data_IF_733801230191
#
_entry.id   IF_733801230191
#
_cell.length_a   1.000
_cell.length_b   1.000
_cell.length_c   1.000
_cell.angle_alpha   90.00
_cell.angle_beta   90.00
_cell.angle_gamma   90.00
#
_symmetry.space_group_name_H-M   'P 1'
#
loop_
_entity.id
_entity.type
_entity.pdbx_description
1 polymer ?
#
# COMPACT_ATOMS: atom_id res chain seq x y z
N UNK A 1 16.00 5.98 -27.75
CA UNK A 1 15.55 4.49 -27.36
C UNK A 1 14.73 3.60 -27.90
N UNK A 2 14.48 3.13 -29.00
CA UNK A 2 14.01 2.69 -29.82
C UNK A 2 12.53 1.91 -29.67
N UNK A 3 12.94 1.38 -28.23
CA UNK A 3 12.12 -0.04 -28.28
C UNK A 3 11.69 0.30 -26.46
N UNK A 4 11.38 1.08 -26.10
CA UNK A 4 10.55 1.43 -24.99
C UNK A 4 11.44 1.58 -24.02
N UNK A 5 11.30 1.80 -23.04
CA UNK A 5 12.05 2.05 -21.27
C UNK A 5 12.63 0.47 -20.46
N UNK A 6 14.23 0.85 -20.26
CA UNK A 6 14.45 -0.51 -19.72
C UNK A 6 13.23 -0.70 -18.39
N UNK A 7 13.70 -1.91 -18.21
CA UNK A 7 13.27 -2.49 -16.77
C UNK A 7 14.11 -2.02 -15.88
N UNK A 8 13.70 -1.31 -14.75
CA UNK A 8 14.74 -0.52 -13.57
C UNK A 8 14.18 -0.38 -12.53
N UNK A 9 12.83 -1.44 -12.52
CA UNK A 9 12.16 -1.85 -11.06
C UNK A 9 12.89 -2.54 -9.87
N UNK A 10 13.02 -2.15 -9.01
CA UNK A 10 13.33 -3.04 -7.72
C UNK A 10 12.29 -3.55 -7.04
N UNK A 11 12.16 -4.82 -6.47
CA UNK A 11 11.10 -5.74 -6.04
C UNK A 11 12.14 -6.35 -4.42
N UNK A 12 11.95 -6.18 -3.72
CA UNK A 12 12.56 -6.93 -2.52
C UNK A 12 11.16 -7.13 -1.56
N UNK A 13 11.07 -9.05 -1.67
CA UNK A 13 9.74 -9.12 -0.91
C UNK A 13 9.76 -9.17 0.40
N UNK A 14 8.62 -9.35 1.43
CA UNK A 14 8.40 -9.49 2.83
C UNK A 14 9.77 -10.43 3.24
N UNK A 15 10.67 -9.92 4.33
CA UNK A 15 12.12 -10.83 5.20
C UNK A 15 11.77 -11.12 6.49
N UNK A 16 11.09 -9.90 6.80
CA UNK A 16 10.62 -9.63 8.87
C UNK A 16 9.39 -10.70 8.98
N UNK A 17 9.85 -11.62 10.42
CA UNK A 17 8.56 -12.37 10.96
C UNK A 17 7.96 -13.29 10.01
N UNK A 18 8.71 -13.75 9.16
CA UNK A 18 8.50 -15.04 8.01
C UNK A 18 9.08 -16.68 8.75
N UNK A 19 9.85 -16.04 10.05
CA UNK A 19 10.27 -17.30 10.50
C UNK A 19 11.70 -17.32 11.21
N UNK A 20 12.14 -18.30 12.14
CA UNK A 20 12.99 -18.29 12.68
C UNK A 20 13.64 -16.92 12.86
N UNK A 21 15.27 -16.46 12.22
CA UNK A 21 16.23 -15.46 12.98
C UNK A 21 15.65 -14.09 12.38
N UNK A 22 14.39 -14.60 11.29
CA UNK A 22 13.76 -13.42 11.17
C UNK A 22 12.64 -12.39 11.92
N UNK A 23 12.53 -13.03 12.80
CA UNK A 23 11.06 -12.79 13.68
C UNK A 23 11.91 -11.51 14.45
N UNK A 24 11.19 -10.47 14.74
CA UNK A 24 11.05 -9.06 15.63
C UNK A 24 10.19 -9.45 16.83
N UNK A 25 11.03 -9.00 17.65
CA UNK A 25 10.08 -8.85 19.11
C UNK A 25 9.54 -7.76 19.42
N UNK A 26 9.78 -6.54 18.69
CA UNK A 26 9.11 -4.93 18.77
C UNK A 26 8.09 -4.48 18.13
N UNK A 27 7.82 -5.52 16.72
CA UNK A 27 6.83 -5.30 16.23
C UNK A 27 6.20 -6.75 15.63
N UNK A 28 4.91 -6.93 15.09
CA UNK A 28 4.46 -7.69 14.22
C UNK A 28 4.23 -7.59 12.86
N UNK A 29 3.64 -8.41 12.15
CA UNK A 29 3.71 -8.55 10.77
C UNK A 29 4.84 -8.10 10.16
N UNK A 30 5.48 -7.77 9.44
CA UNK A 30 6.75 -7.20 8.16
C UNK A 30 6.03 -6.52 6.78
N UNK A 31 7.32 -6.54 6.30
CA UNK A 31 7.12 -5.34 5.14
C UNK A 31 7.93 -5.86 4.01
N UNK A 32 7.72 -5.13 2.61
CA UNK A 32 8.68 -5.31 1.63
C UNK A 32 8.95 -3.74 1.07
N UNK A 33 9.59 -3.96 -0.08
CA UNK A 33 10.16 -2.92 -1.09
C UNK A 33 9.44 -2.73 -2.25
N UNK A 34 9.34 -1.83 -2.91
CA UNK A 34 9.44 -1.34 -3.83
C UNK A 34 10.28 -0.39 -4.54
N UNK A 35 10.61 -0.12 -5.70
CA UNK A 35 11.49 0.67 -6.16
C UNK A 35 12.12 0.83 -7.34
N UNK A 36 12.76 1.59 -8.12
CA UNK A 36 13.72 1.88 -9.42
C UNK A 36 14.83 2.57 -9.36
N UNK A 37 15.88 2.31 -10.10
CA UNK A 37 16.74 3.77 -10.34
C UNK A 37 16.24 4.34 -11.95
N UNK A 38 16.63 5.73 -11.60
CA UNK A 38 16.98 6.44 -12.91
C UNK A 38 18.22 7.39 -12.88
N UNK A 39 18.19 7.83 -14.10
CA UNK A 39 19.15 8.95 -14.31
C UNK A 39 18.54 9.79 -14.79
N UNK A 40 19.25 11.25 -13.81
CA UNK A 40 18.60 12.17 -13.88
C UNK A 40 19.12 12.99 -15.15
N UNK A 41 18.54 14.28 -15.14
CA UNK A 41 19.71 15.10 -16.27
C UNK A 41 20.15 16.32 -15.26
N UNK A 42 21.22 16.67 -15.60
CA UNK A 42 22.18 17.68 -14.71
C UNK A 42 21.32 18.99 -15.01
N UNK A 43 19.97 19.44 -15.45
CA UNK A 43 19.79 20.31 -16.26
C UNK A 43 19.33 21.16 -15.26
N UNK A 44 19.00 20.92 -14.31
CA UNK A 44 18.78 21.65 -12.63
C UNK A 44 19.66 22.64 -12.00
N UNK A 45 21.10 21.44 -11.92
CA UNK A 45 22.10 21.74 -11.12
C UNK A 45 23.03 22.84 -12.35
N UNK A 46 22.84 22.60 -13.63
CA UNK A 46 23.50 22.65 -14.80
C UNK A 46 22.60 24.81 -15.09
N UNK A 47 21.70 24.95 -14.71
CA UNK A 47 20.91 26.41 -15.12
C UNK A 47 21.11 27.01 -13.92
N UNK A 48 21.56 26.51 -12.84
CA UNK A 48 22.14 27.98 -11.35
C UNK A 48 23.48 28.36 -12.37
N UNK A 49 24.57 28.07 -12.32
CA UNK A 49 25.80 28.08 -12.87
C UNK A 49 26.59 28.39 -14.19
N UNK A 50 25.76 27.77 -15.16
CA UNK A 50 26.22 27.84 -16.79
C UNK A 50 25.05 28.49 -17.34
N UNK A 51 25.71 29.09 -18.49
CA UNK A 51 25.11 30.25 -19.63
C UNK A 51 25.48 29.67 -20.77
N UNK A 52 24.63 29.95 -21.98
CA UNK A 52 24.96 29.43 -23.61
C UNK A 52 25.60 28.31 -23.48
N UNK A 53 26.80 28.15 -24.53
CA UNK A 53 27.16 27.02 -25.20
C UNK A 53 27.41 25.96 -23.96
N UNK A 54 28.10 26.73 -22.66
CA UNK A 54 28.50 25.59 -21.59
C UNK A 54 27.49 24.80 -21.40
N UNK A 55 26.64 25.63 -20.96
CA UNK A 55 24.71 25.53 -20.18
C UNK A 55 24.68 24.21 -21.18
N UNK A 56 24.00 24.01 -22.61
CA UNK A 56 24.10 23.61 -23.40
C UNK A 56 24.78 22.26 -23.52
N UNK A 57 26.14 22.43 -23.24
CA UNK A 57 27.01 20.84 -22.92
C UNK A 57 26.85 20.17 -22.21
N UNK A 58 26.47 20.86 -20.82
CA UNK A 58 26.00 20.22 -19.45
C UNK A 58 25.03 19.29 -19.72
N UNK A 59 23.90 19.99 -20.30
CA UNK A 59 22.41 19.25 -20.12
C UNK A 59 22.55 17.94 -20.65
N UNK A 60 23.46 18.13 -22.04
CA UNK A 60 23.71 16.73 -22.49
C UNK A 60 24.07 15.76 -21.82
N UNK A 61 25.12 15.90 -20.78
CA UNK A 61 25.57 14.76 -20.14
C UNK A 61 24.57 14.22 -19.11
N UNK A 62 24.67 13.09 -18.99
CA UNK A 62 23.82 12.24 -18.61
C UNK A 62 24.37 12.43 -17.11
N UNK A 63 23.32 12.58 -16.15
CA UNK A 63 23.26 12.76 -14.74
C UNK A 63 23.44 11.66 -14.03
N UNK A 64 23.65 11.74 -12.50
CA UNK A 64 24.09 10.46 -11.67
C UNK A 64 22.84 9.59 -11.64
N UNK A 65 23.24 8.31 -11.44
CA UNK A 65 21.97 7.28 -11.34
C UNK A 65 21.42 7.49 -9.80
N UNK A 66 20.03 7.43 -9.51
CA UNK A 66 19.60 7.73 -8.59
C UNK A 66 19.08 6.36 -8.21
N UNK A 67 18.87 5.91 -6.90
CA UNK A 67 17.89 4.76 -6.85
C UNK A 67 16.97 4.94 -5.38
N UNK A 68 15.84 4.68 -5.29
CA UNK A 68 14.64 4.75 -4.45
C UNK A 68 14.33 3.74 -4.06
N UNK A 69 13.53 3.35 -2.90
CA UNK A 69 13.59 2.02 -2.02
C UNK A 69 12.26 2.66 -1.32
N UNK A 70 10.64 2.55 -1.75
CA UNK A 70 9.95 2.87 -0.99
C UNK A 70 9.67 1.50 -0.18
N UNK A 71 9.24 1.77 1.38
CA UNK A 71 8.89 0.23 1.81
C UNK A 71 7.41 0.28 2.67
N UNK A 72 7.06 -0.72 1.93
CA UNK A 72 5.13 -1.06 1.94
C UNK A 72 5.33 -2.55 3.66
N UNK A 73 4.59 -1.64 4.53
CA UNK A 73 4.07 -2.57 5.73
C UNK A 73 2.59 -2.48 6.11
N UNK A 74 2.53 -3.34 6.78
CA UNK A 74 0.94 -3.53 7.42
C UNK A 74 0.50 -3.54 8.61
N UNK A 75 -0.57 -2.33 8.43
CA UNK A 75 -0.93 -1.82 9.73
C UNK A 75 -1.83 -3.21 10.79
N UNK A 76 -1.76 -3.12 11.98
CA UNK A 76 -2.41 -3.71 12.55
C UNK A 76 -3.95 -3.51 12.70
N UNK A 77 -4.87 -4.07 12.64
CA UNK A 77 -6.09 -4.00 12.53
C UNK A 77 -6.54 -3.82 14.85
N UNK A 78 -6.90 -2.50 14.74
CA UNK A 78 -6.78 -2.07 15.73
C UNK A 78 -7.86 -1.73 16.10
N UNK A 79 -8.75 -2.02 17.08
CA UNK A 79 -10.36 -1.44 17.24
C UNK A 79 -10.99 0.10 17.13
N UNK A 80 -10.04 0.62 17.86
CA UNK A 80 -10.20 2.32 17.66
C UNK A 80 -9.89 3.25 16.13
N UNK A 81 -9.22 2.18 15.58
CA UNK A 81 -8.99 2.32 13.93
C UNK A 81 -10.20 1.91 12.76
N UNK A 82 -11.15 2.73 13.34
CA UNK A 82 -12.84 2.29 12.76
C UNK A 82 -13.34 3.96 11.76
N UNK A 83 -13.99 3.47 11.15
CA UNK A 83 -15.23 4.14 10.73
C UNK A 83 -16.28 4.13 11.32
N UNK A 84 -16.96 5.49 11.57
CA UNK A 84 -18.71 5.39 12.13
C UNK A 84 -19.31 6.48 11.19
N UNK A 85 -20.45 6.49 11.48
CA UNK A 85 -21.34 6.84 11.32
C UNK A 85 -21.60 8.76 12.09
N UNK A 86 -21.57 10.42 11.88
CA UNK A 86 -21.88 11.22 12.44
C UNK A 86 -23.49 11.55 12.23
N UNK A 87 -24.16 11.07 12.77
CA UNK A 87 -25.36 11.23 12.73
C UNK A 87 -26.12 12.95 13.40
N UNK A 88 -25.36 13.33 13.77
CA UNK A 88 -25.06 15.35 13.63
C UNK A 88 -24.81 16.05 12.38
N UNK A 89 -24.33 15.74 11.51
CA UNK A 89 -23.76 16.23 10.18
C UNK A 89 -23.99 15.29 8.93
N UNK A 90 -24.71 15.91 8.39
CA UNK A 90 -25.58 15.22 7.22
C UNK A 90 -24.55 15.38 6.07
N UNK A 91 -24.73 14.76 4.50
CA UNK A 91 -24.38 15.48 3.70
C UNK A 91 -25.52 16.65 2.58
N UNK A 92 -25.66 17.03 1.55
CA UNK A 92 -26.64 17.71 0.61
C UNK A 92 -27.81 16.67 0.49
N UNK A 93 -27.89 15.30 0.35
CA UNK A 93 -29.08 14.64 0.57
C UNK A 93 -29.38 14.37 2.06
N UNK A 94 -28.86 14.70 2.81
CA UNK A 94 -29.48 14.23 4.54
C UNK A 94 -28.89 13.04 5.44
N UNK A 95 -28.09 12.40 4.06
CA UNK A 95 -27.30 11.24 4.73
C UNK A 95 -26.25 11.21 5.43
N UNK A 96 -25.91 10.59 7.14
CA UNK A 96 -24.77 10.57 8.04
C UNK A 96 -23.50 11.03 7.21
N UNK A 97 -22.91 11.97 7.29
CA UNK A 97 -21.11 11.32 6.95
C UNK A 97 -20.31 10.70 7.64
N UNK A 98 -19.79 10.27 6.93
CA UNK A 98 -18.96 9.16 7.70
C UNK A 98 -17.75 10.31 8.44
N UNK A 99 -16.61 9.30 9.34
CA UNK A 99 -16.17 9.87 10.60
C UNK A 99 -14.75 8.38 10.88
N UNK A 100 -13.74 9.21 10.23
CA UNK A 100 -12.88 8.32 10.39
C UNK A 100 -11.65 8.56 11.99
N UNK A 101 -11.45 7.29 12.48
CA UNK A 101 -10.93 7.10 13.88
C UNK A 101 -9.93 6.58 13.14
N UNK A 102 -8.39 6.81 13.42
CA UNK A 102 -7.47 6.29 12.46
C UNK A 102 -5.73 6.53 13.43
N UNK A 103 -5.18 5.54 14.08
CA UNK A 103 -3.64 6.46 14.28
C UNK A 103 -3.05 5.19 13.97
N UNK A 104 -1.62 5.84 14.14
CA UNK A 104 -0.21 4.51 13.68
C UNK A 104 0.28 4.52 15.46
N UNK A 105 0.58 3.29 16.00
CA UNK A 105 0.65 2.41 17.11
C UNK A 105 2.43 2.39 17.15
N UNK A 106 2.66 1.76 18.52
CA UNK A 106 4.02 2.10 18.23
C UNK A 106 4.43 0.24 17.30
N UNK A 107 3.90 -0.30 17.55
CA UNK A 107 4.24 -1.48 16.27
C UNK A 107 4.15 -0.91 15.17
N UNK A 108 3.60 -0.29 14.24
CA UNK A 108 3.99 0.44 12.91
C UNK A 108 5.22 1.59 13.21
N UNK A 109 5.34 2.15 14.00
CA UNK A 109 6.78 3.38 14.72
C UNK A 109 7.76 2.27 14.86
N UNK A 110 7.40 1.46 14.98
CA UNK A 110 9.08 0.31 15.24
C UNK A 110 9.22 -0.52 14.03
N UNK A 111 8.47 -0.87 13.23
CA UNK A 111 8.55 -1.53 11.99
C UNK A 111 8.84 -0.59 10.92
N UNK A 112 8.33 0.79 11.17
CA UNK A 112 8.71 2.19 10.10
C UNK A 112 10.29 2.44 10.68
N UNK A 113 11.00 2.51 11.43
CA UNK A 113 12.12 2.47 11.72
C UNK A 113 12.88 1.29 11.47
N UNK A 114 13.16 -0.06 11.31
CA UNK A 114 13.56 -1.18 11.25
C UNK A 114 13.32 -1.40 9.79
N UNK A 115 12.30 -0.96 9.21
CA UNK A 115 12.19 -0.68 7.55
C UNK A 115 13.19 0.68 6.77
N UNK A 116 12.74 1.94 7.94
CA UNK A 116 14.32 2.77 7.23
C UNK A 116 15.48 2.07 7.24
N UNK A 117 16.20 1.86 8.49
CA UNK A 117 17.35 0.89 8.60
C UNK A 117 17.68 0.20 7.67
N UNK A 118 16.69 -0.69 7.09
CA UNK A 118 17.08 -1.83 6.37
C UNK A 118 17.12 -1.55 5.09
N UNK A 119 16.61 -0.73 4.23
CA UNK A 119 16.63 0.08 3.42
C UNK A 119 17.81 0.84 2.87
N UNK A 120 18.55 1.87 3.96
CA UNK A 120 19.82 2.30 4.28
C UNK A 120 20.81 1.31 4.23
N UNK A 121 20.93 0.38 4.58
CA UNK A 121 21.80 -1.24 4.96
C UNK A 121 22.05 -1.64 3.31
N UNK A 122 21.08 -1.35 2.95
CA UNK A 122 20.28 -2.89 1.66
C UNK A 122 21.44 -1.86 0.23
N UNK A 123 21.20 -0.50 0.64
CA UNK A 123 21.88 -0.03 -0.51
C UNK A 123 23.38 0.72 -0.06
N UNK A 124 23.54 0.72 1.21
CA UNK A 124 25.28 0.98 1.27
C UNK A 124 25.52 -0.27 1.14
N UNK A 125 25.23 -1.25 1.57
CA UNK A 125 25.99 -2.52 1.00
C UNK A 125 26.21 -2.35 -0.67
N UNK A 126 25.21 -2.62 -0.91
CA UNK A 126 25.12 -2.47 -2.59
C UNK A 126 25.92 -1.29 -3.40
N UNK A 127 26.69 -0.84 -2.61
CA UNK A 127 27.58 0.62 -2.99
C UNK A 127 27.27 2.00 -3.42
N UNK A 128 26.14 2.20 -2.75
CA UNK A 128 25.18 3.51 -3.28
C UNK A 128 26.07 4.42 -2.06
N UNK A 129 26.25 5.84 -2.54
CA UNK A 129 27.07 6.89 -1.72
C UNK A 129 25.50 8.21 -1.48
N UNK A 130 25.41 8.70 -0.34
CA UNK A 130 24.65 9.90 0.02
C UNK A 130 23.60 9.46 -0.03
N UNK A 131 23.52 8.32 0.57
CA UNK A 131 22.46 7.15 1.35
C UNK A 131 21.39 8.27 1.84
N UNK A 132 20.17 8.33 1.75
CA UNK A 132 19.43 9.24 2.89
C UNK A 132 18.00 7.96 3.48
N UNK A 133 17.85 8.35 4.60
CA UNK A 133 16.51 7.59 4.65
C UNK A 133 15.34 8.59 5.09
N UNK A 134 14.37 8.14 5.04
CA UNK A 134 13.03 9.64 5.25
C UNK A 134 11.75 8.65 5.34
N UNK A 135 11.26 9.34 6.50
CA UNK A 135 9.83 8.51 7.20
C UNK A 135 8.94 9.71 6.72
N UNK A 136 8.11 9.38 5.94
CA UNK A 136 7.37 10.57 5.59
C UNK A 136 6.13 10.44 6.77
N UNK A 137 5.93 11.14 7.53
CA UNK A 137 4.56 11.34 8.26
C UNK A 137 3.49 11.29 7.91
N UNK A 138 3.34 10.47 6.61
CA UNK A 138 1.64 10.41 6.57
C UNK A 138 0.25 10.33 6.89
N UNK A 139 -0.16 10.65 6.71
CA UNK A 139 -1.86 10.74 7.07
C UNK A 139 -2.31 9.52 6.82
N UNK A 140 -3.17 8.71 7.73
CA UNK A 140 -3.55 7.67 7.25
C UNK A 140 -4.74 7.48 6.41
N UNK A 141 -4.79 7.20 5.20
CA UNK A 141 -6.35 7.20 4.16
C UNK A 141 -5.29 7.60 3.21
N UNK A 142 -4.51 7.65 2.84
CA UNK A 142 -3.51 7.96 2.08
C UNK A 142 -2.97 6.96 0.89
N UNK A 143 -3.01 5.62 1.76
CA UNK A 143 -2.41 4.62 1.38
C UNK A 143 -2.87 3.50 -0.28
N UNK A 144 -4.15 4.14 -0.23
CA UNK A 144 -4.91 3.76 -1.26
C UNK A 144 -4.98 1.90 -1.00
N UNK A 145 -4.35 1.24 -0.20
CA UNK A 145 -4.87 0.21 0.19
C UNK A 145 -5.31 -0.28 1.68
N UNK A 146 -5.87 0.59 1.77
CA UNK A 146 -7.12 0.21 3.15
C UNK A 146 -8.34 -0.30 3.24
N UNK A 147 -7.77 -1.76 3.77
CA UNK A 147 -8.78 -2.82 4.16
C UNK A 147 -9.57 -2.96 5.22
N UNK A 148 -10.55 -4.55 5.57
CA UNK A 148 -11.22 -4.65 6.70
C UNK A 148 -12.19 -3.79 7.05
N UNK A 149 -12.83 -2.96 6.56
CA UNK A 149 -14.49 -2.16 6.70
C UNK A 149 -15.65 -3.37 6.77
N UNK A 150 -15.48 -3.99 5.85
CA UNK A 150 -16.31 -4.93 5.48
C UNK A 150 -15.84 -6.36 5.09
N UNK A 151 -15.01 -6.97 6.44
CA UNK A 151 -13.92 -7.88 6.31
C UNK A 151 -14.85 -8.96 6.03
N UNK A 152 -14.26 -10.55 5.23
CA UNK A 152 -14.86 -11.40 4.85
C UNK A 152 -14.42 -12.76 6.24
N UNK A 153 -15.29 -13.34 6.61
CA UNK A 153 -15.31 -13.96 7.89
C UNK A 153 -16.24 -15.22 8.03
N UNK A 154 -16.00 -16.56 8.70
CA UNK A 154 -16.74 -17.58 8.55
C UNK A 154 -17.94 -17.06 9.65
N UNK A 155 -17.93 -16.19 10.76
CA UNK A 155 -18.55 -15.78 11.75
C UNK A 155 -19.33 -14.32 11.60
N UNK A 156 -20.89 -14.61 11.61
CA UNK A 156 -21.51 -13.24 11.34
C UNK A 156 -21.57 -12.06 12.46
N UNK A 157 -21.24 -12.60 13.73
CA UNK A 157 -20.67 -11.60 14.90
C UNK A 157 -19.34 -10.84 14.64
N UNK A 158 -18.28 -11.63 14.14
CA UNK A 158 -16.99 -10.92 13.82
C UNK A 158 -16.34 -10.22 12.60
N UNK A 159 -17.67 -10.69 11.77
CA UNK A 159 -17.52 -10.44 9.98
C UNK A 159 -18.84 -9.81 9.49
N UNK A 160 -18.42 -8.83 8.47
CA UNK A 160 -19.58 -8.17 7.64
C UNK A 160 -19.93 -9.98 6.46
N UNK A 161 -18.94 -9.72 5.99
CA UNK A 161 -19.34 -11.16 5.05
C UNK A 161 -19.11 -12.45 5.03
N UNK A 162 -19.46 -13.22 4.38
CA UNK A 162 -19.03 -14.39 4.22
C UNK A 162 -18.33 -14.98 3.36
N UNK A 163 -17.68 -16.02 2.93
CA UNK A 163 -16.52 -16.78 2.08
C UNK A 163 -16.86 -16.34 0.78
N UNK A 164 -17.77 -15.53 0.31
CA UNK A 164 -18.72 -15.25 -1.05
C UNK A 164 -18.46 -13.64 -1.54
N UNK A 165 -17.79 -12.97 -0.56
CA UNK A 165 -18.30 -11.88 -0.38
C UNK A 165 -19.62 -11.52 -0.26
N UNK A 166 -20.63 -11.90 -0.17
CA UNK A 166 -21.58 -11.59 0.20
C UNK A 166 -21.90 -11.05 1.95
N UNK A 167 -22.94 -10.52 1.69
CA UNK A 167 -23.10 -9.99 3.32
C UNK A 167 -23.88 -10.74 3.82
N UNK A 168 -23.72 -11.60 5.50
CA UNK A 168 -24.50 -12.31 6.23
C UNK A 168 -25.73 -12.56 6.12
N UNK A 169 -26.22 -11.15 6.26
CA UNK A 169 -27.39 -10.69 6.75
C UNK A 169 -28.25 -10.47 5.90
N UNK A 170 -27.64 -10.01 4.35
CA UNK A 170 -28.25 -9.34 3.21
C UNK A 170 -28.08 -10.38 2.25
N UNK A 171 -28.42 -11.35 1.71
CA UNK A 171 -28.15 -12.34 0.54
C UNK A 171 -27.95 -12.09 -0.54
N UNK A 172 -28.71 -10.53 -1.27
CA UNK A 172 -28.58 -9.84 -2.47
C UNK A 172 -27.38 -8.98 -2.53
N UNK A 173 -26.65 -8.73 -1.62
CA UNK A 173 -25.47 -7.64 -1.67
C UNK A 173 -24.31 -8.36 -1.41
N UNK A 174 -23.12 -8.07 -2.18
CA UNK A 174 -21.73 -8.18 -2.49
C UNK A 174 -20.80 -6.86 -2.49
N UNK A 175 -19.46 -7.14 -1.76
CA UNK A 175 -18.75 -6.52 -1.63
C UNK A 175 -17.49 -7.05 -1.90
N UNK A 176 -16.88 -6.60 -2.86
CA UNK A 176 -15.56 -6.58 -3.77
C UNK A 176 -14.30 -5.97 -3.87
N UNK A 177 -14.21 -4.97 -3.37
CA UNK A 177 -13.51 -4.13 -3.07
C UNK A 177 -12.59 -4.07 -2.06
N UNK A 178 -11.29 -3.50 -1.46
CA UNK A 178 -10.24 -3.85 -0.37
C UNK A 178 -10.76 -3.87 1.02
N UNK A 179 -12.17 -3.44 0.97
CA UNK A 179 -12.94 -3.23 2.33
C UNK A 179 -13.32 -5.19 2.89
N UNK A 180 -13.59 -5.89 1.80
CA UNK A 180 -13.84 -7.22 1.65
C UNK A 180 -12.32 -8.32 2.36
N UNK A 181 -11.10 -7.71 2.47
CA UNK A 181 -10.18 -8.38 2.69
C UNK A 181 -9.79 -7.96 4.34
N UNK A 182 -9.41 -9.29 5.06
CA UNK A 182 -9.29 -9.06 6.25
C UNK A 182 -7.46 -8.38 6.78
N UNK A 183 -6.52 -8.31 5.63
CA UNK A 183 -5.11 -7.96 5.58
C UNK A 183 -5.02 -7.60 4.33
N UNK A 184 -4.32 -6.25 4.41
CA UNK A 184 -3.50 -5.89 2.99
C UNK A 184 -2.22 -6.68 2.59
N UNK A 185 -1.57 -7.05 3.62
CA UNK A 185 0.03 -7.44 3.08
C UNK A 185 1.04 -6.01 3.13
N UNK A 186 2.18 -6.49 2.11
CA UNK A 186 2.93 -5.74 1.48
C UNK A 186 3.34 -5.56 0.18
N UNK A 187 2.05 -6.22 -0.46
CA UNK A 187 1.84 -6.13 -2.43
C UNK A 187 0.66 -5.79 -2.38
N UNK A 188 0.61 -5.17 -3.70
CA UNK A 188 -0.67 -4.35 -4.39
C UNK A 188 -1.15 -5.32 -4.64
N UNK A 189 -2.84 -4.99 -4.15
CA UNK A 189 -3.67 -6.04 -3.75
C UNK A 189 -4.43 -6.06 -5.63
N UNK A 190 -4.33 -5.42 -6.38
CA UNK A 190 -5.59 -5.48 -7.70
C UNK A 190 -5.47 -6.33 -8.48
N UNK A 191 -4.74 -7.64 -8.35
CA UNK A 191 -5.09 -8.89 -9.03
C UNK A 191 -6.18 -10.14 -8.13
N UNK A 192 -5.81 -9.50 -6.52
CA UNK A 192 -6.64 -10.25 -5.62
C UNK A 192 -7.73 -9.99 -5.29
N UNK A 193 -8.36 -8.04 -5.66
CA UNK A 193 -9.41 -7.73 -5.58
C UNK A 193 -10.07 -8.24 -6.70
N UNK A 194 -9.55 -8.13 -8.14
CA UNK A 194 -10.42 -8.82 -9.80
C UNK A 194 -10.70 -10.34 -9.50
N UNK A 195 -9.53 -11.36 -8.81
CA UNK A 195 -10.04 -12.75 -8.29
C UNK A 195 -11.55 -12.91 -7.57
N UNK A 196 -11.42 -11.89 -6.57
CA UNK A 196 -12.34 -11.71 -5.59
C UNK A 196 -13.70 -11.57 -6.30
N UNK A 197 -13.35 -10.17 -6.92
CA UNK A 197 -14.84 -10.08 -7.68
C UNK A 197 -15.57 -11.02 -8.70
N UNK A 198 -14.78 -11.62 -9.30
CA UNK A 198 -15.00 -12.79 -10.61
C UNK A 198 -15.54 -13.70 -9.38
N UNK A 199 -14.91 -14.36 -8.38
CA UNK A 199 -15.62 -15.68 -7.39
C UNK A 199 -16.90 -15.01 -7.19
N UNK A 200 -17.11 -13.59 -6.63
CA UNK A 200 -18.23 -13.01 -6.07
C UNK A 200 -19.39 -13.12 -7.10
N UNK A 201 -18.98 -12.63 -8.44
CA UNK A 201 -20.08 -12.63 -9.75
C UNK A 201 -20.20 -13.86 -9.96
N UNK A 202 -20.02 -14.89 -9.94
CA UNK A 202 -20.16 -16.62 -10.59
C UNK A 202 -20.72 -16.59 -9.98
N UNK A 203 -20.53 -16.81 -8.39
CA UNK A 203 -21.84 -17.08 -6.94
C UNK A 203 -22.80 -16.49 -7.39
N UNK A 204 -23.36 -14.87 -6.83
CA UNK A 204 -23.98 -13.82 -7.57
C UNK A 204 -25.41 -14.68 -8.24
N UNK A 205 -24.75 -15.00 -9.79
CA UNK A 205 -25.20 -15.33 -11.04
C UNK A 205 -26.11 -16.66 -10.67
N UNK A 206 -25.01 -17.84 -9.68
CA UNK A 206 -25.85 -19.20 -9.54
C UNK A 206 -26.37 -19.16 -8.78
N UNK A 207 -26.69 -18.05 -7.60
CA UNK A 207 -27.63 -18.24 -6.35
C UNK A 207 -28.58 -17.33 -7.08
N UNK A 208 -28.33 -16.52 -8.15
CA UNK A 208 -30.36 -15.67 -8.65
C UNK A 208 -30.81 -16.91 -9.35
N UNK A 209 -30.23 -17.81 -10.52
CA UNK A 209 -30.62 -18.87 -11.29
C UNK A 209 -31.08 -19.72 -10.44
N UNK A 210 -30.93 -20.04 -9.36
CA UNK A 210 -31.98 -20.82 -8.45
C UNK A 210 -32.89 -19.74 -7.45
N UNK A 211 -33.16 -18.83 -7.44
CA UNK A 211 -33.86 -17.67 -7.12
C UNK A 211 -33.62 -17.65 -5.51
N UNK A 212 -32.57 -17.38 -4.86
CA UNK A 212 -31.85 -17.23 -3.94
C UNK A 212 -31.89 -16.02 -3.71
N UNK A 213 -31.63 -15.15 -4.66
CA UNK A 213 -31.80 -13.18 -4.04
C UNK A 213 -32.65 -13.13 -4.37
#
# INVERSE_FOLDING_TARGET
>A
YYFGRRNNGIYVPRFRNIGGKTNRKDFLRGYGYQGGGSRGSSTSEAAEILYGSQFKEEILKPGRWKVRLSGFGEILPYQDNRMTLDFNKTDKWGLPTVTFNASIKENELNMRKDMQQQAIEMLEKAGFTDVKGHDGDYALGLGIHEMGTARMGHNVKTSVLNRNNQVHEVPNVYVTDGSAMTSAGNVNPSLTYMALTARAADHAVKELKKMNL
#
